data_IF_784353223432
#
_entry.id   IF_784353223432
#
_cell.length_a   1.000
_cell.length_b   1.000
_cell.length_c   1.000
_cell.angle_alpha   90.00
_cell.angle_beta   90.00
_cell.angle_gamma   90.00
#
_symmetry.space_group_name_H-M   'P 1'
#
loop_
_entity.id
_entity.type
_entity.pdbx_description
1 polymer ?
#
# COMPACT_ATOMS: atom_id res chain seq x y z
N UNK A 1 25.12 -3.98 -5.11
CA UNK A 1 24.29 -2.92 -5.89
C UNK A 1 22.72 -2.95 -5.38
N UNK A 2 22.56 -1.47 -5.03
CA UNK A 2 20.60 -1.52 -4.79
C UNK A 2 20.61 -0.38 -6.07
N UNK A 3 19.24 -0.21 -5.77
CA UNK A 3 18.63 0.40 -7.10
C UNK A 3 18.07 1.62 -6.73
N UNK A 4 19.15 2.36 -7.15
CA UNK A 4 19.33 3.84 -7.10
C UNK A 4 19.97 4.59 -8.33
N UNK A 5 20.43 3.93 -9.01
CA UNK A 5 21.20 4.22 -10.02
C UNK A 5 20.26 3.83 -11.78
N UNK A 6 19.03 3.79 -11.53
CA UNK A 6 18.58 3.99 -12.77
C UNK A 6 17.03 4.14 -13.01
N UNK A 7 16.53 5.52 -13.37
CA UNK A 7 15.38 6.13 -13.40
C UNK A 7 14.47 5.60 -14.20
N UNK A 8 14.89 4.05 -14.96
CA UNK A 8 13.31 3.14 -15.33
C UNK A 8 12.89 2.50 -14.34
N UNK A 9 13.67 2.26 -12.87
CA UNK A 9 13.17 1.02 -12.38
C UNK A 9 11.84 1.73 -11.02
N UNK A 10 11.18 2.63 -12.06
CA UNK A 10 9.93 2.79 -11.39
C UNK A 10 8.54 2.56 -12.23
N UNK A 11 8.35 1.52 -13.22
CA UNK A 11 7.86 1.73 -14.40
C UNK A 11 6.47 0.43 -14.08
N UNK A 12 5.99 -0.11 -12.90
CA UNK A 12 4.72 -0.68 -13.15
C UNK A 12 3.74 0.11 -11.19
N UNK A 13 2.63 0.56 -11.53
CA UNK A 13 2.13 0.96 -10.76
C UNK A 13 1.05 1.18 -11.71
N UNK A 14 -0.47 0.99 -10.58
CA UNK A 14 -1.41 1.55 -10.89
C UNK A 14 -2.52 2.10 -10.51
N UNK A 15 -2.61 3.32 -11.37
CA UNK A 15 -3.83 4.37 -10.95
C UNK A 15 -5.15 3.53 -11.15
N UNK A 16 -5.92 4.29 -10.09
CA UNK A 16 -7.30 4.49 -10.21
C UNK A 16 -8.09 2.44 -9.99
N UNK A 17 -6.93 2.27 -8.98
CA UNK A 17 -7.33 0.46 -8.75
C UNK A 17 -7.86 0.73 -7.32
N UNK A 18 -9.24 0.57 -6.84
CA UNK A 18 -9.86 1.03 -5.89
C UNK A 18 -10.22 -0.17 -4.66
N UNK A 19 -9.82 -1.85 -5.74
CA UNK A 19 -9.40 -2.69 -4.74
C UNK A 19 -8.66 -3.38 -5.05
N UNK A 20 -7.98 -4.23 -4.19
CA UNK A 20 -6.97 -5.31 -4.53
C UNK A 20 -7.21 -6.03 -3.64
N UNK A 21 -7.69 -7.76 -4.10
CA UNK A 21 -8.32 -8.78 -3.20
C UNK A 21 -6.42 -9.81 -3.28
N UNK A 22 -6.25 -10.17 -2.10
CA UNK A 22 -5.16 -10.82 -2.32
C UNK A 22 -4.95 -12.31 -1.17
N UNK A 23 -5.11 -13.38 -1.99
CA UNK A 23 -5.21 -14.50 -1.85
C UNK A 23 -4.24 -15.34 -0.48
N UNK A 24 -3.86 -15.30 0.65
CA UNK A 24 -2.87 -15.39 1.29
C UNK A 24 -2.88 -17.01 1.75
N UNK A 25 -4.00 -17.62 1.89
CA UNK A 25 -3.69 -18.75 2.45
C UNK A 25 -5.10 -20.17 1.77
N UNK A 26 -4.61 -20.94 1.25
CA UNK A 26 -5.96 -21.36 0.16
C UNK A 26 -6.82 -22.37 1.64
N UNK A 27 -6.14 -22.66 2.68
CA UNK A 27 -5.97 -23.39 3.62
C UNK A 27 -6.64 -23.03 5.13
N UNK A 28 -5.94 -21.85 5.46
CA UNK A 28 -6.57 -20.93 6.69
C UNK A 28 -7.86 -21.44 7.19
N UNK A 29 -7.64 -22.23 8.39
CA UNK A 29 -8.66 -22.68 9.08
C UNK A 29 -9.07 -21.68 10.40
N UNK A 30 -8.40 -20.70 10.60
CA UNK A 30 -8.14 -19.00 11.35
C UNK A 30 -7.69 -18.18 10.67
N UNK A 31 -7.73 -16.52 10.70
CA UNK A 31 -6.96 -15.46 11.03
C UNK A 31 -5.76 -16.06 11.47
N UNK A 32 -4.53 -15.56 10.96
CA UNK A 32 -3.08 -15.11 10.74
C UNK A 32 -3.27 -13.42 11.07
N UNK A 33 -1.81 -12.92 11.87
CA UNK A 33 -1.58 -11.77 11.93
C UNK A 33 -0.54 -11.57 10.29
N UNK A 34 -0.11 -10.64 9.87
CA UNK A 34 0.59 -10.30 9.37
C UNK A 34 1.40 -8.81 9.36
N UNK A 35 2.49 -8.28 8.41
CA UNK A 35 2.86 -7.16 7.88
C UNK A 35 2.79 -7.15 6.92
N UNK A 36 2.26 -5.91 6.63
CA UNK A 36 1.26 -5.21 5.34
C UNK A 36 2.46 -4.04 5.32
N UNK A 37 3.31 -3.87 4.14
CA UNK A 37 3.43 -2.47 3.56
C UNK A 37 3.26 -2.16 2.12
N UNK A 38 2.57 -0.95 2.17
CA UNK A 38 2.39 -0.22 0.90
C UNK A 38 3.31 0.65 0.63
N UNK A 39 3.69 0.43 -1.25
CA UNK A 39 4.31 1.19 -1.74
C UNK A 39 3.94 2.40 -2.90
N UNK A 40 4.24 3.79 -2.69
CA UNK A 40 3.33 4.55 -3.12
C UNK A 40 4.51 5.60 -3.47
N UNK A 41 4.36 5.98 -5.04
CA UNK A 41 5.55 7.32 -5.56
C UNK A 41 4.38 7.59 -6.42
N UNK A 42 4.28 9.38 -6.31
CA UNK A 42 3.73 9.96 -7.15
C UNK A 42 4.63 10.30 -8.89
N UNK A 43 4.05 9.61 -9.58
CA UNK A 43 4.68 9.57 -10.69
C UNK A 43 4.09 11.33 -11.34
N UNK A 44 3.06 11.25 -11.62
CA UNK A 44 2.63 12.93 -12.39
C UNK A 44 3.16 14.42 -11.42
N UNK A 45 3.02 15.40 -11.80
CA UNK A 45 3.51 16.68 -11.84
C UNK A 45 1.79 17.12 -11.01
N UNK A 46 1.41 16.01 -10.20
CA UNK A 46 0.49 16.92 -9.05
C UNK A 46 1.04 17.58 -8.21
N UNK A 47 0.01 18.76 -7.05
CA UNK A 47 0.22 19.70 -6.19
C UNK A 47 -0.24 19.11 -5.04
N UNK A 48 0.50 19.16 -3.57
CA UNK A 48 -0.34 18.94 -2.62
C UNK A 48 -1.41 19.29 -2.30
N UNK A 49 -2.85 18.17 -2.27
CA UNK A 49 -4.47 18.18 -2.26
C UNK A 49 -4.55 17.71 -3.04
N UNK A 50 -4.15 17.80 -4.57
CA UNK A 50 -4.23 16.99 -6.33
C UNK A 50 -5.00 15.69 -5.88
N UNK A 51 -4.30 14.78 -4.96
CA UNK A 51 -4.45 13.31 -4.95
C UNK A 51 -4.33 13.04 -3.50
N UNK A 52 -5.43 12.65 -3.03
CA UNK A 52 -6.20 12.42 -1.63
C UNK A 52 -6.71 11.33 -1.45
N UNK A 53 -6.57 9.98 -0.88
CA UNK A 53 -7.34 9.17 -0.84
C UNK A 53 -7.50 8.22 0.80
N UNK A 54 -8.52 7.50 1.14
CA UNK A 54 -7.90 6.69 2.09
C UNK A 54 -7.58 5.00 2.05
N UNK A 55 -6.97 4.73 2.71
CA UNK A 55 -6.13 2.98 2.18
C UNK A 55 -7.16 2.38 3.83
N UNK A 56 -7.32 1.23 3.06
CA UNK A 56 -8.19 0.24 3.95
C UNK A 56 -7.78 -1.25 4.03
N UNK A 57 -6.99 -2.20 5.10
CA UNK A 57 -6.86 -3.32 5.21
C UNK A 57 -8.00 -4.31 5.91
N UNK A 58 -8.76 -5.40 4.78
CA UNK A 58 -9.46 -6.06 5.66
C UNK A 58 -10.86 -5.05 6.20
N UNK A 59 -11.00 -3.96 5.24
CA UNK A 59 -12.27 -3.28 5.36
C UNK A 59 -12.20 -1.84 6.81
N UNK A 60 -11.18 -2.16 7.44
CA UNK A 60 -10.80 -1.11 8.22
C UNK A 60 -9.77 -0.43 7.93
N UNK A 61 -9.42 0.99 7.99
CA UNK A 61 -9.31 2.35 7.59
C UNK A 61 -7.87 2.27 8.78
N UNK A 62 -6.69 2.20 7.54
CA UNK A 62 -5.04 2.13 8.03
C UNK A 62 -4.32 3.51 7.64
N UNK A 63 -5.15 4.34 6.65
CA UNK A 63 -4.48 5.80 6.28
C UNK A 63 -6.09 6.58 5.79
N UNK A 64 -5.82 7.44 6.48
CA UNK A 64 -6.99 8.78 5.99
C UNK A 64 -6.28 10.19 5.65
N UNK A 65 -7.03 10.46 4.22
CA UNK A 65 -6.38 11.86 3.65
C UNK A 65 -5.24 11.73 3.31
N UNK A 66 -4.86 10.18 3.11
CA UNK A 66 -3.49 10.21 2.47
C UNK A 66 -2.96 11.04 1.33
N UNK A 67 -2.11 12.12 1.34
CA UNK A 67 -1.46 12.51 0.44
C UNK A 67 0.24 12.32 0.14
N UNK A 68 0.64 11.47 -0.98
CA UNK A 68 1.76 11.07 -1.47
C UNK A 68 3.30 12.10 -1.22
N UNK A 69 2.41 13.41 -2.00
CA UNK A 69 3.40 14.71 -2.22
C UNK A 69 3.26 15.70 -0.81
N UNK A 70 2.11 15.60 -0.06
CA UNK A 70 2.06 16.31 1.15
C UNK A 70 3.33 15.64 1.84
N UNK A 71 3.28 14.58 2.04
CA UNK A 71 4.17 13.66 2.52
C UNK A 71 6.11 13.74 2.16
N UNK A 72 6.34 13.97 1.20
CA UNK A 72 7.41 14.01 0.63
C UNK A 72 8.09 15.33 0.27
N UNK A 73 7.05 16.14 0.35
CA UNK A 73 7.84 17.82 -0.13
C UNK A 73 8.48 18.14 -1.18
N UNK A 74 9.38 16.80 -1.10
CA UNK A 74 10.09 17.25 -3.01
C UNK A 74 9.91 15.69 -3.74
N UNK A 75 9.82 16.05 -5.15
CA UNK A 75 10.04 15.19 -6.11
C UNK A 75 10.78 14.32 -6.61
N UNK A 76 11.31 13.14 -7.55
CA UNK A 76 10.36 11.88 -6.67
C UNK A 76 10.74 10.99 -5.85
N UNK A 77 9.88 10.74 -4.76
CA UNK A 77 10.50 9.84 -3.30
C UNK A 77 9.36 9.23 -3.25
N UNK A 78 9.71 7.91 -3.23
CA UNK A 78 8.70 6.45 -2.91
C UNK A 78 8.97 6.46 -0.92
N UNK A 79 7.62 6.46 -0.84
CA UNK A 79 7.24 6.56 0.10
C UNK A 79 6.34 4.80 0.91
N UNK A 80 6.98 4.53 1.88
CA UNK A 80 6.33 3.66 2.10
C UNK A 80 5.78 3.41 3.83
N UNK A 81 4.43 2.36 3.77
CA UNK A 81 3.57 2.89 4.69
C UNK A 81 3.28 1.12 5.53
N UNK A 82 3.95 0.86 6.42
CA UNK A 82 4.34 -0.49 7.14
C UNK A 82 2.87 -0.46 8.46
N UNK A 83 1.92 -1.43 8.29
CA UNK A 83 1.38 -1.52 9.12
C UNK A 83 1.59 -3.27 9.66
N UNK A 84 1.89 -3.34 10.82
CA UNK A 84 1.68 -4.65 11.36
C UNK A 84 0.38 -5.27 12.29
N UNK A 85 0.72 -6.36 12.61
CA UNK A 85 -0.93 -7.25 13.28
C UNK A 85 -1.97 -7.33 12.81
N UNK A 86 -1.75 -7.11 10.79
CA UNK A 86 -2.76 -6.79 10.10
C UNK A 86 -3.37 -8.29 10.40
N UNK A 87 -4.95 -8.80 10.80
CA UNK A 87 -5.49 -10.11 10.74
C UNK A 87 -6.04 -10.80 9.63
N UNK A 88 -5.99 -11.49 8.95
CA UNK A 88 -6.39 -11.88 7.84
C UNK A 88 -6.62 -13.54 7.71
N UNK A 89 -7.24 -14.11 7.04
CA UNK A 89 -7.57 -15.58 6.91
C UNK A 89 -7.15 -16.09 5.51
N UNK A 90 -8.04 -16.44 4.61
CA UNK A 90 -7.73 -16.61 3.28
C UNK A 90 -7.54 -15.56 2.53
N UNK A 91 -7.72 -14.54 2.44
CA UNK A 91 -7.55 -13.07 1.54
C UNK A 91 -7.58 -11.85 2.30
N UNK A 92 -6.80 -10.73 1.75
CA UNK A 92 -6.91 -9.53 2.41
C UNK A 92 -7.22 -9.05 0.97
N UNK A 93 -8.12 -7.96 1.53
CA UNK A 93 -8.56 -6.67 0.56
C UNK A 93 -7.96 -5.77 1.12
N UNK A 94 -7.63 -4.68 -0.13
CA UNK A 94 -6.83 -3.41 -0.31
C UNK A 94 -8.02 -2.32 -0.85
N UNK A 95 -8.24 -1.69 -0.11
CA UNK A 95 -8.87 -0.46 -0.35
C UNK A 95 -8.85 0.71 -0.74
N UNK A 96 -8.46 1.38 -1.65
CA UNK A 96 -7.84 2.45 -2.40
C UNK A 96 -9.26 3.46 -2.27
N UNK A 97 -9.53 4.54 -1.40
CA UNK A 97 -10.93 5.54 -1.19
C UNK A 97 -10.86 6.44 -1.70
N UNK A 98 -10.35 7.06 -2.95
CA UNK A 98 -10.59 8.62 -3.72
C UNK A 98 -11.63 9.62 -2.85
N UNK A 99 -10.96 10.44 -2.51
CA UNK A 99 -11.06 11.71 -2.28
C UNK A 99 -11.11 12.55 -2.89
N UNK A 100 -10.29 13.04 -3.58
CA UNK A 100 -9.89 13.93 -4.73
C UNK A 100 -8.64 13.31 -5.44
N UNK A 101 -8.71 13.66 -7.13
CA UNK A 101 -8.02 12.88 -7.87
C UNK A 101 -8.26 11.41 -7.45
N UNK A 102 -7.14 10.48 -8.15
CA UNK A 102 -7.13 9.57 -8.68
C UNK A 102 -5.86 8.52 -7.49
N UNK A 103 -6.26 7.56 -6.92
CA UNK A 103 -5.13 6.65 -6.07
C UNK A 103 -4.83 5.77 -6.66
N UNK A 104 -3.43 5.93 -6.19
CA UNK A 104 -1.92 4.83 -6.53
C UNK A 104 -1.52 4.45 -6.09
N UNK A 105 -1.36 3.15 -6.54
CA UNK A 105 -0.40 2.04 -5.72
C UNK A 105 0.63 1.42 -6.37
N UNK A 106 1.73 1.25 -5.98
CA UNK A 106 3.09 0.76 -6.71
C UNK A 106 3.97 -0.53 -6.11
N UNK A 107 3.27 -0.76 -5.13
CA UNK A 107 3.82 -1.98 -4.42
C UNK A 107 3.20 -2.66 -3.43
N UNK A 108 2.76 -3.93 -2.98
CA UNK A 108 2.36 -4.52 -1.91
C UNK A 108 3.65 -5.42 -1.69
N UNK A 109 3.56 -5.54 -0.55
CA UNK A 109 4.44 -6.32 0.62
C UNK A 109 3.58 -7.09 1.71
N UNK A 110 3.62 -8.90 1.47
CA UNK A 110 2.46 -8.70 2.98
C UNK A 110 2.63 -10.14 3.25
N UNK A 111 3.66 -10.40 4.87
CA UNK A 111 4.35 -11.30 5.12
C UNK A 111 3.61 -11.63 6.81
N UNK A 112 3.65 -13.02 6.87
CA UNK A 112 3.12 -13.73 7.75
C UNK A 112 4.06 -13.17 8.93
N UNK A 113 3.37 -12.95 9.92
CA UNK A 113 3.98 -12.77 11.21
C UNK A 113 3.62 -14.05 12.07
N UNK A 114 4.82 -14.63 11.82
CA UNK A 114 4.78 -15.96 12.36
C UNK A 114 4.82 -15.86 14.19
N UNK A 115 3.74 -16.51 14.47
CA UNK A 115 3.42 -17.07 15.54
C UNK A 115 4.60 -16.97 16.13
N UNK A 116 5.51 -16.84 16.69
CA UNK A 116 6.97 -17.21 17.64
C UNK A 116 7.10 -18.42 18.37
N UNK A 117 7.20 -19.59 17.87
CA UNK A 117 7.19 -20.81 18.60
C UNK A 117 8.65 -20.28 19.73
N UNK A 118 8.23 -19.96 20.78
CA UNK A 118 9.02 -20.01 21.92
C UNK A 118 8.54 -21.55 22.26
#
# INVERSE_FOLDING_TARGET
MTARDHGWVASSGVTGLQTLTIRLDKTAKAPRSYTVRLHFCEPDDVKPGQRVFDVRLGGKSVLEEFDVMATTRTRPKAVVREFKKVTAATELTIDLVARTGTPLLNGVEIVAEDLNRE
#
